data_IF_909842343397
#
_entry.id   IF_909842343397
#
_cell.length_a   1.000
_cell.length_b   1.000
_cell.length_c   1.000
_cell.angle_alpha   90.00
_cell.angle_beta   90.00
_cell.angle_gamma   90.00
#
_symmetry.space_group_name_H-M   'P 1'
#
loop_
_entity.id
_entity.type
_entity.pdbx_description
1 polymer ?
#
# COMPACT_ATOMS: atom_id res chain seq x y z
N UNK A 1 -60.16 -2.91 -27.87
CA UNK A 1 -59.80 -3.75 -29.50
C UNK A 1 -58.11 -3.50 -29.86
N UNK A 2 -57.63 -4.74 -29.45
CA UNK A 2 -56.71 -5.86 -30.20
C UNK A 2 -56.63 -5.70 -31.44
N UNK A 3 -55.50 -6.52 -32.08
CA UNK A 3 -54.92 -7.63 -31.04
C UNK A 3 -53.27 -7.44 -31.75
N UNK A 4 -52.15 -8.30 -31.54
CA UNK A 4 -50.69 -8.17 -31.73
C UNK A 4 -50.44 -9.50 -31.52
N UNK A 5 -49.48 -10.12 -33.00
CA UNK A 5 -49.74 -11.15 -33.15
C UNK A 5 -48.68 -12.28 -32.56
N UNK A 6 -49.08 -13.56 -32.83
CA UNK A 6 -48.73 -15.00 -31.75
C UNK A 6 -47.62 -15.24 -32.64
N UNK A 7 -46.48 -16.27 -31.76
CA UNK A 7 -45.22 -16.76 -31.65
C UNK A 7 -45.51 -18.07 -32.63
N UNK A 8 -44.15 -18.52 -33.72
CA UNK A 8 -43.81 -19.98 -33.59
C UNK A 8 -42.58 -19.98 -33.06
N UNK A 9 -42.59 -21.29 -32.62
CA UNK A 9 -41.22 -22.18 -32.38
C UNK A 9 -40.68 -23.07 -33.44
N UNK A 10 -39.19 -23.29 -32.88
CA UNK A 10 -38.18 -24.06 -33.24
C UNK A 10 -37.21 -24.12 -33.01
N UNK A 11 -35.96 -24.39 -33.14
CA UNK A 11 -36.14 -25.82 -32.87
C UNK A 11 -35.12 -26.22 -31.53
N UNK A 12 -34.66 -27.52 -31.41
CA UNK A 12 -33.69 -28.57 -30.16
C UNK A 12 -32.66 -28.06 -30.52
N UNK A 13 -31.72 -28.14 -29.13
CA UNK A 13 -31.03 -29.18 -29.07
C UNK A 13 -30.54 -29.80 -27.35
N UNK A 14 -29.83 -30.65 -27.54
CA UNK A 14 -29.50 -31.24 -25.87
C UNK A 14 -28.89 -31.70 -25.63
N UNK A 15 -28.60 -30.99 -23.98
CA UNK A 15 -27.46 -31.87 -23.53
C UNK A 15 -27.34 -32.57 -22.34
N UNK A 16 -27.36 -33.97 -22.09
CA UNK A 16 -27.89 -34.74 -21.27
C UNK A 16 -26.80 -34.67 -19.97
N UNK A 17 -27.14 -34.60 -18.55
CA UNK A 17 -26.91 -34.29 -17.81
C UNK A 17 -26.29 -35.76 -16.74
N UNK A 18 -25.65 -36.19 -16.24
CA UNK A 18 -25.32 -37.30 -15.74
C UNK A 18 -24.87 -37.42 -14.11
N UNK A 19 -25.92 -37.58 -13.07
CA UNK A 19 -25.77 -37.45 -11.57
C UNK A 19 -24.84 -38.69 -10.83
N UNK A 20 -24.00 -38.49 -10.28
CA UNK A 20 -23.23 -39.29 -9.06
C UNK A 20 -23.63 -39.65 -7.96
N UNK A 21 -24.23 -40.74 -7.73
CA UNK A 21 -25.09 -40.96 -6.26
C UNK A 21 -23.50 -41.80 -5.62
N UNK A 22 -23.25 -41.79 -3.95
CA UNK A 22 -22.68 -42.63 -3.76
C UNK A 22 -23.44 -43.82 -2.74
N UNK A 23 -23.46 -44.96 -2.49
CA UNK A 23 -23.13 -45.59 -1.80
C UNK A 23 -22.36 -46.93 -2.02
N UNK A 24 -21.92 -47.67 -0.93
CA UNK A 24 -21.94 -49.05 -0.13
C UNK A 24 -20.14 -49.32 -0.84
N UNK A 25 -19.57 -49.34 -0.17
CA UNK A 25 -18.97 -50.98 0.51
C UNK A 25 -18.54 -51.99 -0.02
N UNK A 26 -17.42 -52.78 -0.08
CA UNK A 26 -17.21 -53.85 0.76
C UNK A 26 -15.65 -54.22 0.95
N UNK A 27 -15.30 -54.47 2.12
CA UNK A 27 -14.48 -55.20 2.38
C UNK A 27 -13.65 -56.90 1.93
N UNK A 28 -12.81 -57.33 1.49
CA UNK A 28 -11.73 -58.79 2.08
C UNK A 28 -10.62 -58.93 1.42
N UNK A 29 -9.47 -59.40 2.48
CA UNK A 29 -8.99 -60.21 2.54
C UNK A 29 -8.26 -60.67 1.00
N UNK A 30 -7.32 -60.95 1.44
CA UNK A 30 -6.30 -62.67 0.71
C UNK A 30 -5.15 -62.90 1.55
N UNK A 31 -4.73 -63.98 1.96
CA UNK A 31 -3.53 -64.08 2.56
C UNK A 31 -3.36 -66.54 2.00
N UNK A 32 -2.86 -66.97 2.05
CA UNK A 32 -1.45 -67.14 3.55
C UNK A 32 0.02 -67.71 3.07
N UNK A 33 0.98 -67.56 3.29
CA UNK A 33 2.15 -68.28 3.58
C UNK A 33 2.00 -70.16 3.53
N UNK A 34 3.37 -70.62 3.06
CA UNK A 34 4.13 -71.45 3.62
C UNK A 34 5.27 -71.71 3.19
N UNK A 35 6.37 -72.38 4.23
CA UNK A 35 7.69 -72.57 4.91
C UNK A 35 8.02 -73.76 3.91
N UNK A 36 9.20 -74.28 4.04
CA UNK A 36 10.69 -74.28 4.78
C UNK A 36 11.91 -75.35 4.13
N UNK A 37 12.65 -75.39 4.89
CA UNK A 37 13.59 -76.17 4.20
C UNK A 37 15.20 -75.66 4.98
N UNK A 38 15.89 -76.55 5.67
CA UNK A 38 17.06 -76.60 6.26
C UNK A 38 18.40 -76.02 5.08
N UNK A 39 19.76 -76.23 6.02
CA UNK A 39 21.14 -75.87 5.71
C UNK A 39 22.33 -75.65 6.51
N UNK A 40 22.50 -75.68 7.81
CA UNK A 40 23.58 -76.46 8.35
C UNK A 40 24.96 -74.86 8.04
N UNK A 41 25.69 -75.05 9.14
CA UNK A 41 26.91 -74.31 9.72
C UNK A 41 28.01 -74.17 9.10
N UNK A 42 28.60 -72.85 9.23
CA UNK A 42 30.21 -73.04 8.81
C UNK A 42 31.20 -72.09 9.82
N UNK A 43 32.01 -72.03 10.07
CA UNK A 43 32.20 -70.64 11.32
C UNK A 43 33.59 -70.65 10.14
N UNK A 44 34.14 -68.87 9.79
CA UNK A 44 34.69 -68.69 9.76
C UNK A 44 35.53 -67.03 10.25
N UNK A 45 36.80 -67.16 10.88
CA UNK A 45 36.96 -66.02 11.49
C UNK A 45 37.98 -65.47 10.24
N UNK A 46 37.72 -64.42 9.54
CA UNK A 46 38.57 -63.00 8.68
C UNK A 46 38.30 -61.83 9.34
N UNK A 47 39.26 -61.73 9.85
CA UNK A 47 39.49 -60.03 10.53
C UNK A 47 39.92 -59.31 9.55
N UNK A 48 38.69 -58.52 9.05
CA UNK A 48 38.82 -57.41 8.28
C UNK A 48 38.94 -55.78 8.73
N UNK A 49 40.29 -55.39 8.73
CA UNK A 49 40.58 -54.29 9.10
C UNK A 49 40.02 -53.18 7.86
N UNK A 50 38.85 -52.67 8.19
CA UNK A 50 38.58 -51.06 7.24
C UNK A 50 39.10 -50.42 7.91
N UNK A 51 39.68 -49.97 7.56
CA UNK A 51 40.78 -48.44 7.79
C UNK A 51 39.15 -47.40 7.66
N UNK A 52 38.48 -47.38 8.99
CA UNK A 52 37.81 -46.16 8.70
C UNK A 52 38.09 -45.06 8.49
N UNK A 53 38.19 -44.57 7.20
CA UNK A 53 38.21 -42.91 7.04
C UNK A 53 37.07 -42.09 7.87
N UNK A 54 37.84 -41.24 8.26
CA UNK A 54 36.69 -40.05 9.40
C UNK A 54 35.73 -39.31 8.25
N UNK A 55 35.06 -39.86 8.08
CA UNK A 55 33.66 -39.57 7.27
C UNK A 55 33.66 -37.83 8.14
N UNK A 56 34.49 -37.01 7.55
CA UNK A 56 34.37 -35.38 7.45
C UNK A 56 33.11 -35.37 7.77
N UNK A 57 32.63 -35.25 8.62
CA UNK A 57 31.26 -34.23 8.73
C UNK A 57 31.33 -32.97 8.56
N UNK A 58 31.13 -32.66 7.53
CA UNK A 58 30.86 -31.37 7.04
C UNK A 58 29.37 -30.84 7.94
N UNK A 59 29.80 -30.38 8.92
CA UNK A 59 28.82 -29.91 9.83
C UNK A 59 27.88 -28.86 8.60
N UNK A 60 26.47 -29.00 8.32
CA UNK A 60 25.80 -28.00 7.49
C UNK A 60 25.93 -26.94 8.03
N UNK A 61 26.82 -25.89 7.32
CA UNK A 61 26.72 -24.67 7.96
C UNK A 61 25.26 -24.20 6.95
N UNK A 62 24.15 -23.76 8.34
CA UNK A 62 22.84 -23.25 7.42
C UNK A 62 23.68 -21.68 7.17
N UNK A 63 22.63 -21.08 5.96
CA UNK A 63 22.73 -20.18 5.14
C UNK A 63 22.43 -19.25 6.02
N UNK A 64 22.52 -17.76 5.65
CA UNK A 64 22.01 -16.61 6.32
C UNK A 64 20.92 -16.80 5.92
N UNK A 65 20.35 -17.26 5.16
CA UNK A 65 19.03 -17.33 4.96
C UNK A 65 17.87 -18.34 6.07
N UNK A 66 18.58 -19.25 6.06
CA UNK A 66 18.09 -20.08 7.02
C UNK A 66 18.45 -19.94 8.57
N UNK A 67 19.61 -19.02 8.65
CA UNK A 67 19.90 -18.53 10.02
C UNK A 67 18.96 -17.17 10.49
N UNK A 68 18.26 -16.64 9.78
CA UNK A 68 17.11 -15.76 10.07
C UNK A 68 16.22 -15.98 10.14
N UNK A 69 15.57 -16.77 9.44
CA UNK A 69 14.53 -17.82 9.49
C UNK A 69 14.10 -18.59 10.75
N UNK A 70 15.49 -19.24 11.55
CA UNK A 70 15.19 -20.39 12.43
C UNK A 70 15.33 -18.89 13.67
N UNK A 71 15.74 -17.74 13.58
CA UNK A 71 15.89 -16.99 14.70
C UNK A 71 14.21 -16.42 14.83
N UNK A 72 13.55 -15.97 13.57
CA UNK A 72 12.18 -15.45 13.56
C UNK A 72 11.65 -16.25 13.87
N UNK A 73 11.68 -17.27 14.02
CA UNK A 73 10.53 -18.51 14.02
C UNK A 73 10.74 -19.14 15.33
N UNK A 74 12.01 -18.66 16.35
CA UNK A 74 12.42 -19.16 17.33
C UNK A 74 11.93 -18.36 18.56
N UNK A 75 11.90 -16.87 18.01
CA UNK A 75 12.09 -15.25 18.69
C UNK A 75 10.75 -15.61 19.93
N UNK A 76 11.29 -15.10 20.89
CA UNK A 76 10.41 -14.89 21.83
C UNK A 76 10.30 -13.46 22.32
N UNK A 77 9.52 -13.01 23.44
CA UNK A 77 9.09 -11.58 23.22
C UNK A 77 9.80 -10.71 23.92
N UNK A 78 10.39 -9.53 24.12
CA UNK A 78 11.93 -9.17 24.05
C UNK A 78 12.78 -9.23 23.54
N UNK A 79 12.70 -10.29 22.71
CA UNK A 79 14.04 -10.51 21.83
C UNK A 79 14.42 -9.38 20.77
N UNK A 80 16.03 -9.14 20.97
CA UNK A 80 16.68 -8.49 19.62
C UNK A 80 17.04 -9.14 18.96
N UNK A 81 16.76 -9.13 17.23
CA UNK A 81 17.26 -9.91 16.51
C UNK A 81 18.62 -9.08 15.62
N UNK A 82 19.75 -9.26 15.60
CA UNK A 82 20.23 -8.29 15.05
C UNK A 82 21.08 -8.84 13.79
N UNK A 83 20.62 -8.23 12.65
CA UNK A 83 21.14 -8.42 11.33
C UNK A 83 22.48 -7.76 10.46
N UNK A 84 23.78 -8.86 10.80
CA UNK A 84 24.81 -8.07 10.16
C UNK A 84 24.74 -6.79 8.73
N UNK A 85 25.71 -6.36 9.11
CA UNK A 85 25.83 -5.39 7.57
C UNK A 85 26.16 -6.61 6.35
N UNK A 86 26.03 -6.23 5.22
CA UNK A 86 26.51 -6.95 3.96
C UNK A 86 24.63 -7.05 3.27
N UNK A 87 25.00 -7.47 1.40
CA UNK A 87 23.78 -8.06 1.45
C UNK A 87 23.70 -9.18 1.68
N UNK A 88 22.24 -9.75 1.99
CA UNK A 88 22.03 -10.80 2.60
C UNK A 88 20.88 -11.65 1.34
N UNK A 89 21.03 -12.52 0.67
CA UNK A 89 19.94 -12.83 -0.85
C UNK A 89 18.83 -14.31 0.13
N UNK A 90 17.94 -13.94 -0.06
CA UNK A 90 16.57 -14.66 -0.03
C UNK A 90 16.32 -15.19 -1.06
N UNK A 91 15.86 -16.41 -0.97
CA UNK A 91 14.62 -17.22 -2.02
C UNK A 91 13.59 -17.36 -1.80
N UNK A 92 12.79 -17.13 -0.41
CA UNK A 92 11.45 -17.36 0.10
C UNK A 92 11.55 -16.07 0.75
N UNK A 93 10.20 -15.63 1.34
CA UNK A 93 9.46 -14.69 2.30
C UNK A 93 10.03 -14.84 3.74
N UNK A 94 10.75 -13.90 3.95
CA UNK A 94 10.04 -14.10 5.75
C UNK A 94 8.85 -13.55 6.57
N UNK A 95 9.14 -14.13 7.66
CA UNK A 95 7.65 -13.93 8.36
C UNK A 95 8.24 -13.72 9.79
N UNK A 96 6.75 -13.20 10.89
CA UNK A 96 7.26 -13.13 12.15
C UNK A 96 5.98 -12.65 12.75
N UNK A 97 5.13 -13.44 13.73
CA UNK A 97 4.56 -13.62 14.18
C UNK A 97 4.30 -13.40 16.21
N UNK A 98 5.46 -13.40 16.56
CA UNK A 98 5.58 -13.27 17.89
C UNK A 98 5.93 -11.48 18.39
N UNK A 99 4.80 -10.82 19.31
CA UNK A 99 4.65 -9.48 19.70
C UNK A 99 6.04 -9.21 20.71
N UNK A 100 6.46 -8.04 20.61
CA UNK A 100 7.76 -7.36 21.40
C UNK A 100 9.01 -8.00 20.88
N UNK A 101 9.10 -8.38 19.36
CA UNK A 101 10.66 -8.40 18.81
C UNK A 101 11.23 -6.94 18.01
N UNK A 102 12.48 -7.16 18.36
CA UNK A 102 13.00 -6.37 17.04
C UNK A 102 13.83 -6.30 16.64
N UNK A 103 13.08 -6.15 15.44
CA UNK A 103 14.73 -6.48 14.12
C UNK A 103 15.50 -5.43 14.03
N UNK A 104 16.91 -5.39 14.15
CA UNK A 104 18.04 -4.23 13.74
C UNK A 104 18.74 -4.67 12.69
N UNK A 105 19.19 -3.63 11.84
CA UNK A 105 20.53 -3.70 11.40
C UNK A 105 21.58 -2.58 11.82
N UNK A 106 22.49 -2.79 10.88
CA UNK A 106 23.82 -2.03 10.95
C UNK A 106 24.21 -0.70 10.38
N UNK A 107 22.92 -0.46 9.82
CA UNK A 107 22.44 0.84 8.96
C UNK A 107 21.52 0.55 7.72
N UNK A 108 20.88 1.81 7.60
CA UNK A 108 19.89 1.74 6.32
C UNK A 108 20.38 1.50 4.64
N UNK A 109 21.77 1.29 4.57
CA UNK A 109 22.63 1.35 3.51
C UNK A 109 23.34 0.05 3.72
N UNK A 110 23.84 -0.30 5.11
CA UNK A 110 24.86 -0.98 5.22
C UNK A 110 24.08 -2.66 5.49
N UNK A 111 22.60 -2.74 5.88
CA UNK A 111 21.90 -3.96 5.90
C UNK A 111 20.99 -4.09 4.72
N UNK A 112 21.35 -5.17 3.69
CA UNK A 112 19.77 -5.48 2.89
C UNK A 112 19.52 -6.96 2.83
N UNK A 113 18.50 -6.66 2.26
CA UNK A 113 17.86 -8.15 2.64
C UNK A 113 17.40 -7.73 0.90
N UNK A 114 18.02 -8.62 0.00
CA UNK A 114 17.86 -8.95 -1.13
C UNK A 114 16.86 -10.00 -1.52
N UNK A 115 16.11 -10.22 -2.18
CA UNK A 115 14.85 -10.71 -2.80
C UNK A 115 14.85 -11.12 -4.58
N UNK A 116 15.52 -10.66 -5.03
CA UNK A 116 16.37 -10.53 -6.45
C UNK A 116 16.10 -11.98 -6.95
N UNK A 117 16.51 -13.08 -6.07
CA UNK A 117 16.59 -14.47 -6.41
C UNK A 117 15.46 -15.01 -5.42
N UNK A 118 14.02 -14.25 -5.23
CA UNK A 118 13.33 -14.87 -4.71
C UNK A 118 12.38 -15.94 -5.58
N UNK A 119 11.92 -17.48 -5.20
CA UNK A 119 11.02 -18.27 -6.06
C UNK A 119 10.01 -19.00 -5.27
N UNK A 120 9.51 -18.18 -4.36
CA UNK A 120 8.65 -18.71 -2.59
C UNK A 120 8.02 -17.67 -2.13
N UNK A 121 6.44 -17.32 -2.03
CA UNK A 121 5.97 -16.41 -1.71
C UNK A 121 6.06 -15.10 -2.58
N UNK A 122 6.16 -13.69 -1.76
CA UNK A 122 5.21 -12.94 -2.76
C UNK A 122 6.11 -11.49 -1.88
N UNK A 123 6.12 -11.40 -0.65
CA UNK A 123 6.54 -10.83 0.33
C UNK A 123 7.92 -10.52 1.02
N UNK A 124 8.19 -9.84 1.19
CA UNK A 124 9.93 -9.80 1.64
C UNK A 124 9.87 -10.03 2.81
N UNK A 125 9.11 -9.65 3.97
CA UNK A 125 8.90 -9.52 5.03
C UNK A 125 7.60 -9.39 5.70
N UNK A 126 6.97 -10.66 6.57
CA UNK A 126 5.52 -10.43 6.44
C UNK A 126 5.54 -9.90 8.10
N UNK A 127 5.22 -9.20 8.78
CA UNK A 127 4.74 -9.16 10.04
C UNK A 127 2.95 -9.45 10.53
N UNK A 128 2.98 -9.78 11.71
CA UNK A 128 1.61 -10.20 12.13
C UNK A 128 1.84 -9.93 13.92
N UNK A 129 2.11 -9.06 14.48
CA UNK A 129 2.77 -9.13 15.78
C UNK A 129 2.49 -8.05 16.58
N UNK A 130 2.23 -7.29 17.80
CA UNK A 130 2.11 -6.30 18.35
C UNK A 130 3.47 -6.07 18.59
N UNK A 131 4.01 -4.31 19.25
CA UNK A 131 5.04 -3.88 19.97
C UNK A 131 6.22 -4.58 19.12
N UNK A 132 6.11 -4.54 17.72
CA UNK A 132 7.23 -5.02 16.69
C UNK A 132 8.28 -3.39 15.87
N UNK A 133 9.40 -3.61 16.22
CA UNK A 133 10.23 -2.56 16.25
C UNK A 133 11.30 -2.83 15.21
N UNK A 134 11.79 -2.30 14.01
CA UNK A 134 12.23 -2.97 12.72
C UNK A 134 13.19 -1.15 12.62
N UNK A 135 14.65 -1.75 12.77
CA UNK A 135 15.28 -0.49 12.37
C UNK A 135 16.80 -0.54 11.42
N UNK A 136 17.07 0.20 10.87
CA UNK A 136 18.75 0.24 10.27
C UNK A 136 18.75 -0.93 9.27
N UNK A 137 17.74 -1.16 8.09
CA UNK A 137 18.03 -1.84 7.22
C UNK A 137 17.34 -1.46 5.82
N UNK A 138 17.86 -2.55 4.58
CA UNK A 138 16.71 -2.43 3.37
C UNK A 138 16.25 -3.70 3.37
N UNK A 139 14.84 -3.41 2.39
CA UNK A 139 14.75 -4.85 1.78
C UNK A 139 14.43 -4.70 -0.32
N UNK A 140 15.03 -5.06 -0.90
CA UNK A 140 14.95 -4.95 -2.18
C UNK A 140 14.58 -6.32 -3.17
N UNK A 141 14.04 -5.57 -4.35
CA UNK A 141 14.08 -6.53 -5.10
C UNK A 141 12.53 -7.89 -4.96
N UNK A 142 11.88 -7.37 -4.41
CA UNK A 142 11.02 -8.63 -3.58
C UNK A 142 9.86 -8.88 -4.72
N UNK A 143 9.51 -9.77 -5.13
CA UNK A 143 8.00 -9.81 -5.94
C UNK A 143 6.97 -9.64 -6.03
N UNK A 144 6.54 -9.06 -4.52
CA UNK A 144 5.42 -8.47 -4.27
C UNK A 144 5.93 -7.54 -2.92
N UNK A 145 4.80 -7.44 -2.08
CA UNK A 145 5.21 -6.15 -0.74
C UNK A 145 6.44 -6.42 0.16
N UNK A 146 7.12 -5.17 0.30
CA UNK A 146 8.43 -5.09 0.33
C UNK A 146 8.57 -5.86 2.27
N UNK A 147 8.00 -5.18 2.47
CA UNK A 147 7.71 -4.82 4.22
C UNK A 147 5.90 -4.78 4.53
N UNK A 148 5.63 -5.95 4.88
CA UNK A 148 3.64 -6.03 5.70
C UNK A 148 3.70 -6.15 6.79
N UNK A 149 3.29 -5.35 7.33
CA UNK A 149 2.70 -5.40 8.55
C UNK A 149 1.08 -5.45 8.83
N UNK A 150 0.62 -6.33 9.27
CA UNK A 150 -0.77 -6.91 9.62
C UNK A 150 -1.68 -7.30 10.60
N UNK A 151 -2.42 -6.29 10.97
CA UNK A 151 -2.99 -6.59 11.94
C UNK A 151 -2.60 -6.51 13.26
N UNK A 152 -1.52 -5.07 13.49
CA UNK A 152 -0.49 -5.00 14.49
C UNK A 152 -0.58 -3.69 15.28
N UNK A 153 -0.68 -3.72 16.76
CA UNK A 153 -0.47 -2.48 17.48
C UNK A 153 0.70 -2.24 18.12
N UNK A 154 1.28 -0.28 17.96
CA UNK A 154 2.28 -0.21 18.47
C UNK A 154 3.59 -0.71 17.11
N UNK A 155 3.37 -0.28 15.65
CA UNK A 155 4.64 -0.38 15.38
C UNK A 155 5.39 0.43 15.18
N UNK A 156 6.85 0.54 15.43
CA UNK A 156 7.89 0.92 15.16
C UNK A 156 8.96 0.98 13.56
N UNK A 157 9.16 1.73 12.86
CA UNK A 157 9.98 1.63 11.46
C UNK A 157 10.88 2.72 11.48
N UNK A 158 11.87 2.03 11.70
CA UNK A 158 12.96 3.49 11.76
C UNK A 158 14.17 3.57 10.76
N UNK A 159 14.13 4.58 10.04
CA UNK A 159 15.68 4.60 8.61
C UNK A 159 15.46 2.84 8.41
N UNK A 160 14.25 2.77 7.65
CA UNK A 160 13.84 1.71 6.54
C UNK A 160 14.21 1.90 5.22
N UNK A 161 14.68 1.35 4.54
CA UNK A 161 14.33 1.87 2.89
C UNK A 161 13.56 -0.21 2.30
N UNK A 162 12.98 0.92 1.29
CA UNK A 162 12.26 -0.38 0.66
C UNK A 162 12.26 0.21 -0.77
N UNK A 163 12.98 -0.87 -1.77
CA UNK A 163 13.61 -0.59 -3.21
C UNK A 163 13.15 -1.56 -4.40
N UNK A 164 12.51 -1.30 -5.15
CA UNK A 164 12.83 -2.17 -6.75
C UNK A 164 14.22 -1.56 -7.63
N UNK A 165 15.06 -2.04 -7.42
CA UNK A 165 16.66 -1.42 -8.19
C UNK A 165 16.86 -1.61 -9.68
N UNK A 166 15.52 -2.02 -10.19
CA UNK A 166 15.21 -1.72 -11.84
C UNK A 166 14.16 -0.27 -11.83
N UNK A 167 14.05 0.27 -10.58
CA UNK A 167 13.23 1.44 -10.88
C UNK A 167 11.78 1.41 -11.63
N UNK A 168 11.07 2.23 -11.97
CA UNK A 168 9.53 2.39 -12.19
C UNK A 168 9.16 0.86 -13.07
N UNK A 169 9.10 -0.17 -12.81
CA UNK A 169 7.84 -1.17 -13.54
C UNK A 169 6.54 -1.25 -13.18
N UNK A 170 5.87 -2.22 -13.47
CA UNK A 170 4.34 -2.70 -13.51
C UNK A 170 4.49 -3.71 -13.05
N UNK A 171 5.77 -4.63 -13.16
CA UNK A 171 6.23 -5.99 -12.23
C UNK A 171 6.66 -6.00 -11.01
N UNK A 172 7.04 -4.74 -10.10
CA UNK A 172 7.35 -3.91 -9.00
C UNK A 172 6.18 -4.47 -8.23
N UNK A 173 6.52 -4.84 -7.01
CA UNK A 173 5.75 -5.16 -5.85
C UNK A 173 4.58 -3.68 -5.67
N UNK A 174 3.53 -4.04 -5.07
CA UNK A 174 2.63 -3.25 -5.03
C UNK A 174 3.13 -2.19 -4.03
N UNK A 175 3.85 -2.61 -2.47
CA UNK A 175 3.88 -1.74 -1.69
C UNK A 175 4.98 -1.84 -0.84
N UNK A 176 5.98 -1.05 -1.35
CA UNK A 176 7.11 -1.02 0.03
C UNK A 176 7.21 -0.98 1.30
N UNK A 177 7.07 0.34 2.33
CA UNK A 177 6.29 -0.37 3.37
C UNK A 177 4.49 0.14 3.97
N UNK A 178 4.29 -1.04 4.22
CA UNK A 178 2.53 -1.69 3.90
C UNK A 178 2.18 -2.34 5.68
N UNK A 179 1.87 -0.81 6.21
CA UNK A 179 1.10 -1.33 7.60
C UNK A 179 -0.30 -1.19 7.16
N UNK A 180 -1.12 -2.67 7.77
CA UNK A 180 -2.26 -1.94 6.65
C UNK A 180 -3.14 -3.09 8.19
N UNK A 181 -4.40 -2.33 8.55
CA UNK A 181 -5.27 -2.70 9.84
C UNK A 181 -4.76 -2.97 11.05
N UNK A 182 -3.82 -1.43 11.25
CA UNK A 182 -3.06 -1.40 12.43
C UNK A 182 -3.14 -0.16 12.93
N UNK A 183 -2.27 -0.15 14.12
CA UNK A 183 -2.83 1.08 15.47
C UNK A 183 -1.57 1.17 15.38
N UNK A 184 -1.21 2.64 15.82
CA UNK A 184 -0.43 3.33 16.93
C UNK A 184 1.15 2.87 15.81
N UNK A 185 1.00 3.52 14.54
CA UNK A 185 2.09 3.64 13.46
C UNK A 185 2.94 4.64 14.18
N UNK A 186 4.54 4.63 13.45
CA UNK A 186 5.41 5.48 13.48
C UNK A 186 5.91 4.55 12.48
N UNK A 187 6.64 5.23 11.29
CA UNK A 187 7.25 5.60 10.16
C UNK A 187 8.11 6.99 10.25
N UNK A 188 9.46 6.89 10.43
CA UNK A 188 10.61 7.61 10.39
C UNK A 188 11.55 7.21 9.77
N UNK A 189 12.11 8.42 9.08
CA UNK A 189 13.70 8.57 8.42
C UNK A 189 13.84 7.49 7.76
N UNK A 190 12.45 6.65 7.23
CA UNK A 190 12.60 6.16 5.96
C UNK A 190 12.80 6.04 4.51
N UNK A 191 12.73 5.37 3.52
CA UNK A 191 12.91 5.14 2.33
C UNK A 191 12.12 4.36 1.21
N UNK A 192 10.98 4.77 0.44
CA UNK A 192 10.39 4.15 -0.38
C UNK A 192 10.53 4.38 -2.06
N UNK A 193 11.23 3.10 -3.00
CA UNK A 193 11.54 3.73 -4.19
C UNK A 193 11.27 2.28 -4.89
N UNK A 194 10.12 2.95 -6.57
CA UNK A 194 10.23 2.01 -7.48
C UNK A 194 8.53 0.85 -7.36
N UNK A 195 7.99 1.24 -6.16
CA UNK A 195 6.81 0.45 -5.94
C UNK A 195 6.15 0.82 -6.99
N UNK A 196 4.88 -0.03 -7.42
CA UNK A 196 3.63 -0.38 -8.39
C UNK A 196 2.97 -0.48 -8.11
N UNK A 197 2.50 0.54 -7.23
CA UNK A 197 1.18 0.86 -6.21
C UNK A 197 1.66 2.00 -4.79
N UNK A 198 2.07 1.51 -4.03
CA UNK A 198 2.80 2.53 -3.45
C UNK A 198 4.20 2.33 -2.42
N UNK A 199 4.59 3.63 -2.37
CA UNK A 199 6.05 3.65 -1.93
C UNK A 199 5.85 3.54 -0.10
N UNK A 200 5.39 4.28 0.61
CA UNK A 200 4.56 4.26 2.01
C UNK A 200 3.23 4.27 2.05
N UNK A 201 2.89 2.77 2.25
CA UNK A 201 1.37 2.77 2.43
C UNK A 201 0.84 2.52 3.38
N UNK A 202 -0.23 3.41 4.06
CA UNK A 202 -1.05 3.00 5.20
C UNK A 202 -2.27 3.05 5.18
N UNK A 203 -2.65 1.60 5.66
CA UNK A 203 -4.21 1.25 5.28
C UNK A 203 -5.08 0.83 6.04
N UNK A 204 -6.65 1.16 6.41
CA UNK A 204 -7.50 0.21 7.49
C UNK A 204 -7.14 1.07 8.64
N UNK A 205 -5.88 2.07 9.40
CA UNK A 205 -5.53 1.59 10.70
C UNK A 205 -5.95 3.05 11.12
N UNK A 206 -5.10 3.49 12.14
CA UNK A 206 -5.64 4.77 13.19
C UNK A 206 -3.83 5.14 14.10
N UNK A 207 -4.24 6.49 14.64
CA UNK A 207 -3.10 6.58 15.45
C UNK A 207 -1.53 6.59 14.57
N UNK A 208 -1.42 7.41 13.01
CA UNK A 208 -0.34 7.21 12.12
C UNK A 208 0.33 8.26 11.99
N UNK A 209 1.98 8.20 12.44
CA UNK A 209 2.99 9.16 12.38
C UNK A 209 3.86 8.34 10.79
N UNK A 210 3.80 9.64 9.96
CA UNK A 210 4.57 9.38 8.60
C UNK A 210 5.66 10.39 8.84
N UNK A 211 7.05 10.75 9.12
CA UNK A 211 7.76 12.13 9.26
C UNK A 211 9.19 11.27 9.24
N UNK A 212 9.65 12.64 8.28
CA UNK A 212 10.84 12.96 8.17
C UNK A 212 11.78 11.71 6.52
N UNK A 213 10.59 11.17 5.92
CA UNK A 213 10.84 9.93 5.19
C UNK A 213 11.32 10.42 3.61
N UNK A 214 11.29 9.57 2.46
CA UNK A 214 11.50 9.81 1.41
C UNK A 214 10.57 8.97 0.30
N UNK A 215 9.96 9.72 0.01
CA UNK A 215 9.13 8.71 -1.38
C UNK A 215 9.46 8.99 -2.95
N UNK A 216 10.14 8.17 -3.48
CA UNK A 216 10.42 8.78 -4.45
C UNK A 216 10.23 7.61 -6.09
N UNK A 217 9.34 7.98 -7.08
CA UNK A 217 9.63 6.74 -8.09
C UNK A 217 8.77 5.60 -8.31
N UNK A 218 7.86 6.07 -7.12
CA UNK A 218 6.47 4.95 -6.71
C UNK A 218 5.59 5.56 -7.85
N UNK A 219 4.86 4.60 -7.85
CA UNK A 219 2.91 5.39 -8.15
C UNK A 219 2.17 6.51 -7.50
N UNK A 220 2.24 5.99 -6.17
CA UNK A 220 1.83 6.96 -4.99
C UNK A 220 3.34 6.90 -4.22
N UNK A 221 3.82 7.91 -3.62
CA UNK A 221 4.74 8.50 -3.16
C UNK A 221 4.45 7.57 -1.65
N UNK A 222 3.41 8.94 -1.17
CA UNK A 222 2.95 8.47 0.32
C UNK A 222 1.36 8.03 0.77
N UNK A 223 0.81 6.95 0.72
CA UNK A 223 -0.78 6.64 0.35
C UNK A 223 -1.11 6.51 1.84
N UNK A 224 -2.55 7.46 2.64
CA UNK A 224 -3.31 7.25 3.73
C UNK A 224 -4.98 6.65 3.37
N UNK A 225 -4.84 4.93 3.34
CA UNK A 225 -6.01 4.49 2.64
C UNK A 225 -7.27 4.25 3.75
N UNK A 226 -8.23 4.65 3.80
CA UNK A 226 -9.39 4.00 5.02
C UNK A 226 -9.14 4.46 6.08
N UNK A 227 -8.18 5.27 6.97
CA UNK A 227 -7.41 5.53 8.08
C UNK A 227 -7.91 6.26 8.47
N UNK A 228 -7.37 6.63 9.58
CA UNK A 228 -8.23 7.65 10.63
C UNK A 228 -7.23 8.19 11.93
N UNK A 229 -6.87 9.70 11.60
CA UNK A 229 -6.49 10.24 12.84
C UNK A 229 -4.48 9.89 12.51
N UNK A 230 -4.37 10.72 11.35
CA UNK A 230 -3.24 10.24 10.96
C UNK A 230 -1.94 11.85 10.40
N UNK A 231 -0.37 11.76 11.03
CA UNK A 231 0.19 13.09 11.08
C UNK A 231 0.97 12.64 10.05
N UNK A 232 1.40 13.49 8.82
CA UNK A 232 1.84 13.12 7.78
C UNK A 232 2.85 14.32 7.37
N UNK A 233 4.04 14.32 8.04
CA UNK A 233 5.18 15.89 7.86
C UNK A 233 6.59 15.35 7.94
N UNK A 234 7.33 16.44 7.06
CA UNK A 234 8.45 16.32 7.16
C UNK A 234 8.88 15.81 6.38
N UNK A 235 8.38 15.26 5.08
CA UNK A 235 9.03 14.24 4.30
C UNK A 235 9.26 14.93 3.20
N UNK A 236 9.97 13.83 1.98
CA UNK A 236 10.05 14.22 0.68
C UNK A 236 9.04 13.43 0.10
N UNK A 237 8.11 13.71 -0.84
CA UNK A 237 7.76 13.32 -2.25
C UNK A 237 7.86 13.42 -3.58
N UNK A 238 8.84 13.00 -3.92
CA UNK A 238 9.25 13.44 -5.17
C UNK A 238 9.38 12.55 -6.21
N UNK A 239 9.13 12.84 -7.98
CA UNK A 239 9.29 11.87 -9.11
C UNK A 239 8.31 10.70 -8.68
N UNK A 240 7.36 10.48 -7.98
CA UNK A 240 6.29 9.70 -7.85
C UNK A 240 5.10 10.41 -9.10
N UNK A 241 4.06 8.97 -9.74
CA UNK A 241 2.94 9.50 -10.16
C UNK A 241 1.90 10.99 -9.53
N UNK A 242 1.68 10.68 -8.18
CA UNK A 242 1.13 11.28 -6.94
C UNK A 242 1.98 11.40 -6.15
N UNK A 243 2.44 12.74 -5.52
CA UNK A 243 3.51 12.75 -4.14
C UNK A 243 2.68 11.67 -3.09
N UNK A 244 1.49 12.62 -2.67
CA UNK A 244 0.58 12.14 -1.47
C UNK A 244 -0.76 11.86 -1.71
N UNK A 245 -0.63 10.68 -1.25
CA UNK A 245 -2.59 10.08 -1.37
C UNK A 245 -3.52 9.91 -0.32
N UNK A 246 -4.65 10.33 -0.02
CA UNK A 246 -5.57 10.40 0.94
C UNK A 246 -7.04 9.87 0.44
N UNK A 247 -7.07 8.67 0.55
CA UNK A 247 -8.01 7.94 -0.15
C UNK A 247 -9.14 7.20 1.10
N UNK A 248 -10.34 6.89 0.63
CA UNK A 248 -11.41 6.91 1.33
C UNK A 248 -12.06 5.73 0.16
N UNK A 249 -12.52 4.00 0.47
CA UNK A 249 -12.66 3.47 -0.76
C UNK A 249 -13.39 2.96 -0.49
N UNK A 250 -14.78 1.98 -1.28
CA UNK A 250 -15.93 1.55 -0.94
C UNK A 250 -15.30 -0.14 -0.88
N UNK A 251 -16.06 -0.91 -0.06
CA UNK A 251 -16.12 -2.21 0.15
C UNK A 251 -14.93 -2.85 0.76
N UNK A 252 -14.25 -2.14 1.74
CA UNK A 252 -13.40 -2.83 2.61
C UNK A 252 -13.97 -2.39 3.76
N UNK A 253 -13.15 -3.00 5.10
CA UNK A 253 -13.13 -3.67 5.80
C UNK A 253 -13.69 -2.92 6.97
N UNK A 254 -12.31 -1.25 7.01
CA UNK A 254 -12.75 0.24 7.50
C UNK A 254 -13.21 1.16 6.00
N UNK A 255 -13.84 1.86 6.85
CA UNK A 255 -14.25 3.12 6.16
C UNK A 255 -14.50 4.52 6.23
N UNK A 256 -14.90 5.34 6.06
CA UNK A 256 -14.46 6.79 6.90
C UNK A 256 -13.32 7.64 7.25
N UNK A 257 -12.26 7.00 6.18
CA UNK A 257 -11.37 8.08 6.33
C UNK A 257 -11.40 9.21 6.58
N UNK A 258 -10.49 10.06 7.67
CA UNK A 258 -10.49 11.45 8.20
C UNK A 258 -9.30 11.43 9.39
N UNK A 259 -9.81 13.16 9.99
CA UNK A 259 -8.97 13.27 10.45
C UNK A 259 -7.14 13.69 10.13
N UNK A 260 -6.80 13.63 8.89
CA UNK A 260 -5.40 13.67 8.53
C UNK A 260 -5.10 15.09 8.55
N UNK A 261 -3.55 15.05 9.09
CA UNK A 261 -3.05 16.26 8.89
C UNK A 261 -1.50 15.92 7.91
N UNK A 262 -1.47 17.04 7.31
CA UNK A 262 -0.49 16.81 5.62
C UNK A 262 0.03 18.14 5.85
N UNK A 263 1.56 18.49 6.70
CA UNK A 263 2.30 19.45 7.10
C UNK A 263 3.85 19.75 6.50
N UNK A 264 4.08 20.69 6.25
CA UNK A 264 6.03 20.99 6.63
C UNK A 264 5.96 19.72 5.28
N UNK A 265 5.69 19.26 4.34
CA UNK A 265 6.05 18.20 3.20
C UNK A 265 6.81 18.71 2.15
N UNK A 266 7.87 18.49 1.72
CA UNK A 266 8.19 19.38 0.53
C UNK A 266 7.42 18.00 -0.93
N UNK A 267 6.67 18.67 -1.63
CA UNK A 267 5.74 17.94 -2.68
C UNK A 267 6.01 18.35 -4.10
N UNK A 268 6.78 17.51 -4.95
CA UNK A 268 7.40 18.18 -5.76
C UNK A 268 8.18 17.23 -7.21
N UNK A 269 7.88 17.65 -8.24
CA UNK A 269 7.92 17.10 -9.89
C UNK A 269 7.78 15.42 -9.37
N UNK A 270 6.40 15.67 -8.87
CA UNK A 270 5.85 13.93 -9.03
C UNK A 270 5.00 13.32 -10.59
N UNK A 271 5.94 13.94 -11.81
CA UNK A 271 5.80 13.82 -13.02
C UNK A 271 5.86 12.16 -13.47
N UNK A 272 6.63 11.30 -12.94
CA UNK A 272 6.87 9.76 -13.43
C UNK A 272 5.37 9.30 -13.89
N UNK A 273 5.57 8.81 -14.94
CA UNK A 273 4.34 8.31 -15.77
C UNK A 273 3.49 7.15 -14.63
N UNK A 274 2.43 7.24 -15.33
CA UNK A 274 1.95 6.21 -13.97
C UNK A 274 2.37 4.26 -14.72
N UNK A 275 2.52 3.71 -13.93
CA UNK A 275 3.05 2.13 -14.24
C UNK A 275 2.17 1.42 -12.86
N UNK A 276 1.53 1.52 -12.61
CA UNK A 276 0.43 0.58 -11.78
C UNK A 276 -0.15 -0.54 -12.62
N UNK A 277 -0.31 -1.68 -12.23
CA UNK A 277 -1.36 -2.82 -12.96
C UNK A 277 -2.62 -2.27 -13.08
N UNK A 278 -3.01 -2.54 -14.48
CA UNK A 278 -4.01 -2.49 -14.62
C UNK A 278 -5.11 -2.93 -14.08
N UNK A 279 -5.80 -1.84 -13.37
CA UNK A 279 -7.14 -2.51 -12.58
C UNK A 279 -7.44 -2.03 -10.85
N UNK A 280 -6.01 -1.64 -10.33
CA UNK A 280 -5.46 -0.87 -9.77
C UNK A 280 -6.17 0.17 -9.65
N UNK A 281 -6.97 0.65 -8.09
CA UNK A 281 -6.75 2.27 -8.05
C UNK A 281 -6.40 2.67 -8.76
N UNK A 282 -5.14 2.96 -7.86
CA UNK A 282 -4.14 4.00 -8.59
C UNK A 282 -3.76 4.00 -9.42
N UNK A 283 -3.77 3.31 -10.57
CA UNK A 283 -4.00 3.09 -12.25
C UNK A 283 -4.45 4.12 -12.70
N UNK A 284 -5.49 4.92 -11.69
CA UNK A 284 -6.21 5.92 -12.22
C UNK A 284 -6.06 7.40 -11.61
N UNK A 285 -4.43 7.52 -11.00
CA UNK A 285 -4.17 8.53 -10.74
C UNK A 285 -3.16 9.29 -11.59
N UNK A 286 -3.58 10.36 -12.45
CA UNK A 286 -3.04 11.27 -13.38
C UNK A 286 -1.43 11.21 -13.17
N UNK A 287 -0.43 11.15 -13.62
CA UNK A 287 1.03 11.51 -13.41
C UNK A 287 0.90 13.30 -13.44
N UNK A 288 1.48 14.01 -12.33
CA UNK A 288 1.79 14.88 -12.52
C UNK A 288 1.19 15.73 -11.05
N UNK A 289 0.52 14.91 -10.11
CA UNK A 289 -0.08 15.32 -9.21
C UNK A 289 0.27 15.36 -7.79
N UNK A 290 0.65 16.81 -7.35
CA UNK A 290 1.20 16.66 -5.83
C UNK A 290 0.11 16.39 -4.91
N UNK A 291 -0.73 16.35 -4.67
CA UNK A 291 -2.06 15.94 -3.00
C UNK A 291 -2.90 15.44 -3.55
N UNK A 292 -3.58 14.20 -3.59
CA UNK A 292 -5.04 13.71 -3.49
C UNK A 292 -5.93 14.06 -2.18
N UNK A 293 -7.26 13.98 -2.28
CA UNK A 293 -7.68 14.16 -1.39
C UNK A 293 -9.30 13.34 -1.55
N UNK A 294 -9.53 11.81 -1.63
CA UNK A 294 -10.36 11.53 -2.52
C UNK A 294 -11.13 10.70 -1.48
N UNK A 295 -12.85 11.52 -1.42
CA UNK A 295 -13.65 11.05 -0.75
C UNK A 295 -13.08 10.73 1.38
N UNK A 296 -12.65 11.72 1.45
CA UNK A 296 -12.48 11.56 3.31
C UNK A 296 -12.83 12.83 3.82
N UNK A 297 -12.91 12.78 5.10
CA UNK A 297 -13.35 13.87 5.94
C UNK A 297 -12.66 14.09 6.71
N UNK A 298 -12.27 16.05 7.20
CA UNK A 298 -11.40 16.23 8.47
C UNK A 298 -10.41 16.06 7.93
N UNK A 299 -9.99 16.77 7.09
CA UNK A 299 -8.81 17.01 6.33
C UNK A 299 -7.62 18.20 6.42
N UNK A 300 -6.53 18.70 7.07
CA UNK A 300 -6.04 19.74 7.21
C UNK A 300 -4.51 19.88 6.45
N UNK A 301 -4.51 20.33 5.34
CA UNK A 301 -3.22 20.92 4.71
C UNK A 301 -2.42 21.84 4.68
N UNK A 302 -1.38 22.06 5.53
CA UNK A 302 -0.69 23.47 5.58
C UNK A 302 1.03 23.50 5.95
N UNK A 303 1.59 24.28 5.65
CA UNK A 303 2.94 24.75 5.72
C UNK A 303 3.73 23.67 4.86
N UNK A 304 2.96 23.06 3.65
CA UNK A 304 3.49 22.11 2.81
C UNK A 304 4.24 23.23 1.52
N UNK A 305 5.78 22.73 1.07
CA UNK A 305 5.63 23.29 -0.31
C UNK A 305 5.45 22.49 -1.32
N UNK A 306 4.85 23.04 -2.52
CA UNK A 306 4.51 22.49 -3.66
C UNK A 306 5.20 22.92 -5.06
N UNK A 307 5.97 22.13 -5.77
CA UNK A 307 7.15 22.47 -6.67
C UNK A 307 6.82 21.62 -8.13
N UNK A 308 6.07 22.67 -9.05
CA UNK A 308 5.89 22.11 -10.25
C UNK A 308 5.54 20.44 -10.74
N UNK A 309 4.31 19.91 -9.93
CA UNK A 309 3.55 18.78 -10.38
C UNK A 309 2.55 19.44 -11.61
N UNK A 310 2.62 18.84 -12.41
CA UNK A 310 2.38 19.14 -14.17
C UNK A 310 1.31 19.16 -13.72
N UNK A 311 -0.01 18.02 -13.61
CA UNK A 311 -0.88 17.92 -13.66
C UNK A 311 -1.91 18.95 -12.76
N UNK A 312 -1.73 19.21 -11.65
CA UNK A 312 -2.48 20.02 -10.56
C UNK A 312 -1.50 19.92 -9.23
N UNK A 313 -1.20 20.64 -8.36
CA UNK A 313 -0.46 20.13 -7.23
C UNK A 313 -1.39 19.86 -5.81
N UNK A 314 -2.96 20.20 -6.06
CA UNK A 314 -3.74 19.43 -4.96
C UNK A 314 -5.16 19.34 -5.62
N UNK A 315 -5.53 18.12 -5.94
CA UNK A 315 -6.81 17.42 -6.03
C UNK A 315 -7.66 16.97 -5.28
N UNK A 316 -9.14 17.69 -4.88
CA UNK A 316 -9.89 17.04 -4.14
C UNK A 316 -11.20 16.71 -5.01
N UNK A 317 -11.84 15.76 -4.27
CA UNK A 317 -12.83 14.74 -5.73
C UNK A 317 -13.49 13.83 -4.68
N UNK A 318 -14.94 13.54 -4.89
CA UNK A 318 -15.82 12.34 -4.81
C UNK A 318 -15.61 11.53 -5.54
N UNK A 319 -15.22 10.22 -4.83
CA UNK A 319 -15.56 9.07 -5.65
C UNK A 319 -16.41 8.55 -6.56
N UNK A 320 -17.15 9.25 -6.46
CA UNK A 320 -18.58 8.78 -7.52
C UNK A 320 -17.95 10.04 -9.10
N UNK A 321 -17.14 10.79 -8.67
CA UNK A 321 -16.64 11.24 -9.86
C UNK A 321 -15.51 10.61 -10.65
N UNK A 322 -15.39 9.76 -10.46
CA UNK A 322 -14.03 8.53 -10.84
C UNK A 322 -15.01 7.61 -11.91
N UNK A 323 -15.99 7.39 -12.38
CA UNK A 323 -16.89 7.27 -13.04
C UNK A 323 -17.31 5.50 -12.39
N UNK A 324 -17.26 5.61 -11.34
CA UNK A 324 -17.17 4.17 -10.94
C UNK A 324 -18.61 4.10 -10.05
N UNK A 325 -19.63 2.96 -10.05
CA UNK A 325 -21.32 3.26 -9.27
C UNK A 325 -20.43 2.70 -7.87
N UNK A 326 -21.17 3.35 -6.71
CA UNK A 326 -21.16 2.99 -5.37
C UNK A 326 -22.33 2.75 -5.25
N UNK A 327 -22.20 0.72 -4.86
CA UNK A 327 -23.14 0.16 -4.79
C UNK A 327 -23.18 -0.15 -3.36
N UNK A 328 -22.00 0.12 -2.15
CA UNK A 328 -21.48 -0.28 -0.65
C UNK A 328 -22.63 0.69 -0.13
N UNK A 329 -24.13 0.60 0.68
CA UNK A 329 -24.44 1.45 1.24
C UNK A 329 -23.95 2.30 2.48
N UNK A 330 -22.49 1.48 3.49
CA UNK A 330 -21.79 2.24 4.08
C UNK A 330 -20.62 3.07 4.24
N UNK A 331 -20.28 3.16 2.56
CA UNK A 331 -19.83 4.23 2.01
C UNK A 331 -20.31 5.43 2.01
N UNK A 332 -19.14 6.38 2.62
CA UNK A 332 -19.66 7.88 2.14
C UNK A 332 -18.53 8.58 0.80
N UNK A 333 -19.04 8.39 -0.29
CA UNK A 333 -18.15 8.81 -1.20
C UNK A 333 -18.23 10.57 -1.55
N UNK A 334 -18.17 11.20 -0.40
CA UNK A 334 -17.96 12.98 -0.54
C UNK A 334 -17.32 13.24 0.42
N UNK A 335 -15.64 14.51 -0.31
CA UNK A 335 -14.86 14.73 0.96
C UNK A 335 -15.64 16.19 1.78
N UNK A 336 -15.64 15.62 3.08
CA UNK A 336 -16.01 16.82 3.82
C UNK A 336 -14.82 17.69 4.59
N UNK A 337 -14.98 18.83 5.40
CA UNK A 337 -14.83 19.84 6.39
C UNK A 337 -12.89 19.60 5.62
N UNK A 338 -12.47 20.20 4.83
CA UNK A 338 -11.15 20.01 4.15
C UNK A 338 -10.61 21.02 4.44
N UNK A 339 -9.64 21.41 5.25
CA UNK A 339 -8.71 22.82 5.84
C UNK A 339 -7.52 22.74 4.68
N UNK A 340 -7.23 23.37 4.05
CA UNK A 340 -6.06 24.07 3.20
C UNK A 340 -5.61 25.46 3.29
N UNK A 341 -4.45 25.43 4.02
CA UNK A 341 -3.97 27.17 4.29
C UNK A 341 -2.40 27.12 4.48
N UNK A 342 -1.51 28.38 4.19
CA UNK A 342 -0.45 28.33 5.09
C UNK A 342 1.07 27.54 3.76
N UNK A 343 -0.02 26.98 2.49
CA UNK A 343 1.00 26.52 1.76
C UNK A 343 1.52 27.16 0.58
N UNK A 344 3.21 26.90 0.21
CA UNK A 344 3.55 27.61 -0.98
C UNK A 344 3.75 26.57 -2.14
N UNK A 345 3.11 27.72 -3.36
CA UNK A 345 2.76 26.84 -4.59
C UNK A 345 4.08 27.00 -5.49
N UNK A 346 4.75 26.52 -6.20
CA UNK A 346 5.68 27.14 -7.32
C UNK A 346 5.71 26.39 -8.55
N UNK A 347 4.76 26.49 -9.53
CA UNK A 347 4.79 26.61 -10.68
C UNK A 347 3.52 25.03 -10.74
N UNK A 348 3.74 24.19 -11.82
CA UNK A 348 2.71 23.02 -11.52
C UNK A 348 1.42 23.53 -12.61
N UNK A 349 0.69 22.65 -12.81
CA UNK A 349 -0.55 22.85 -13.68
C UNK A 349 -0.43 23.43 -14.99
N UNK A 350 0.51 22.72 -15.73
CA UNK A 350 1.30 23.11 -17.16
C UNK A 350 0.79 21.93 -17.57
N UNK A 351 0.78 20.39 -17.79
CA UNK A 351 0.23 19.38 -18.58
C UNK A 351 -1.18 18.44 -17.83
N UNK A 352 -2.35 19.11 -17.96
CA UNK A 352 -3.87 18.19 -17.35
C UNK A 352 -3.52 17.19 -17.78
N UNK A 353 -3.68 15.81 -16.91
CA UNK A 353 -3.87 14.86 -17.46
C UNK A 353 -5.35 14.17 -16.75
N UNK A 354 -5.64 14.65 -15.28
CA UNK A 354 -6.91 14.24 -14.86
C UNK A 354 -8.30 14.46 -16.19
N UNK A 355 -8.61 13.30 -16.24
CA UNK A 355 -10.12 13.73 -16.94
C UNK A 355 -11.40 15.12 -16.98
N UNK A 356 -11.13 15.44 -15.73
CA UNK A 356 -11.97 16.79 -15.62
C UNK A 356 -10.75 17.69 -15.96
N UNK A 357 -9.64 17.73 -15.41
CA UNK A 357 -9.05 19.07 -16.25
C UNK A 357 -9.03 19.01 -17.05
N UNK A 358 -8.41 17.94 -17.70
CA UNK A 358 -8.45 18.60 -19.71
C UNK A 358 -8.91 19.11 -20.10
N UNK A 359 -10.22 19.15 -20.40
CA UNK A 359 -11.18 20.04 -20.97
C UNK A 359 -11.17 21.23 -20.07
N UNK A 360 -10.87 21.58 -19.13
CA UNK A 360 -11.11 23.07 -18.92
C UNK A 360 -9.63 23.64 -19.43
N UNK A 361 -8.31 22.93 -19.16
CA UNK A 361 -7.39 24.30 -19.98
C UNK A 361 -7.73 24.14 -21.34
N UNK A 362 -8.35 23.02 -22.09
CA UNK A 362 -8.66 23.11 -23.45
C UNK A 362 -9.64 24.55 -23.55
N UNK A 363 -10.50 24.42 -22.55
CA UNK A 363 -11.45 25.48 -22.67
C UNK A 363 -10.36 27.20 -22.06
N UNK A 364 -10.16 27.38 -21.45
CA UNK A 364 -9.04 28.31 -20.87
C UNK A 364 -8.22 28.72 -21.72
N UNK A 365 -7.46 28.00 -21.99
CA UNK A 365 -5.81 28.15 -22.55
C UNK A 365 -4.52 28.29 -21.36
N UNK A 366 -5.42 28.50 -20.26
CA UNK A 366 -4.63 28.58 -19.06
C UNK A 366 -3.83 27.52 -18.22
N UNK A 367 -3.00 27.90 -17.36
CA UNK A 367 -2.11 26.49 -16.45
C UNK A 367 -3.76 26.04 -15.17
N UNK A 368 -3.79 24.85 -15.03
CA UNK A 368 -4.69 24.48 -13.44
C UNK A 368 -4.52 25.50 -12.86
N UNK A 369 -5.50 25.67 -11.84
CA UNK A 369 -4.87 26.53 -10.81
C UNK A 369 -4.59 25.69 -9.54
N UNK A 370 -3.37 25.96 -8.47
CA UNK A 370 -2.87 25.21 -7.68
C UNK A 370 -3.88 24.27 -6.82
N UNK A 371 -5.11 24.98 -6.56
CA UNK A 371 -6.18 23.89 -5.95
C UNK A 371 -7.46 23.47 -6.92
N UNK A 372 -7.36 22.67 -6.98
CA UNK A 372 -8.89 21.88 -8.07
C UNK A 372 -9.70 21.09 -7.16
N UNK A 373 -11.18 21.40 -6.97
CA UNK A 373 -12.00 20.70 -5.78
C UNK A 373 -13.06 20.68 -6.92
N UNK A 374 -13.19 19.05 -6.89
CA UNK A 374 -14.42 18.50 -7.93
C UNK A 374 -16.09 18.90 -7.77
N UNK A 375 -16.09 19.34 -6.27
CA UNK A 375 -17.36 20.59 -6.33
C UNK A 375 -18.19 19.49 -6.30
N UNK A 376 -18.78 18.23 -6.15
CA UNK A 376 -19.70 17.48 -5.50
C UNK A 376 -19.67 17.12 -4.18
N UNK A 377 -21.10 17.78 -3.91
CA UNK A 377 -21.04 17.44 -2.23
C UNK A 377 -22.40 16.58 -1.91
N UNK A 378 -22.62 15.86 -0.29
CA UNK A 378 -23.76 14.58 -0.57
C UNK A 378 -25.36 15.67 -0.59
N UNK A 379 -25.89 14.83 -1.33
CA UNK A 379 -27.18 15.47 -1.87
C UNK A 379 -28.22 15.74 0.03
N UNK A 380 -29.03 16.66 0.36
CA UNK A 380 -29.32 17.28 1.34
C UNK A 380 -28.49 17.31 2.58
N UNK A 381 -27.00 17.48 2.40
CA UNK A 381 -26.10 18.01 3.10
C UNK A 381 -25.93 19.45 3.52
N UNK A 382 -25.00 19.99 4.07
CA UNK A 382 -24.57 21.59 4.38
C UNK A 382 -23.55 21.55 2.95
N UNK A 383 -23.38 22.45 2.88
CA UNK A 383 -22.45 23.49 1.63
C UNK A 383 -21.92 24.13 1.98
N UNK A 384 -21.63 24.37 3.51
CA UNK A 384 -20.54 25.11 3.83
C UNK A 384 -19.57 24.52 4.37
N UNK A 385 -18.31 25.70 4.51
CA UNK A 385 -17.12 24.72 5.11
C UNK A 385 -17.09 23.36 4.73
N UNK A 386 -16.84 22.81 3.23
CA UNK A 386 -17.09 22.16 2.75
C UNK A 386 -15.37 22.09 2.11
N UNK A 387 -14.86 22.35 1.25
CA UNK A 387 -13.27 23.52 1.54
C UNK A 387 -13.33 24.86 2.09
N UNK A 388 -12.01 24.68 3.00
CA UNK A 388 -11.78 25.99 3.41
C UNK A 388 -10.32 26.23 3.00
N UNK A 389 -10.12 27.42 2.38
CA UNK A 389 -8.95 27.99 1.90
C UNK A 389 -8.30 29.30 2.99
N UNK A 390 -8.60 29.75 4.18
CA UNK A 390 -8.69 30.40 5.16
C UNK A 390 -9.04 31.86 4.90
N UNK A 391 -8.92 32.70 5.42
CA UNK A 391 -9.48 34.62 5.59
C UNK A 391 -7.89 34.90 4.51
N UNK A 392 -8.75 35.96 3.97
CA UNK A 392 -7.56 36.80 2.74
C UNK A 392 -6.49 36.27 2.17
N UNK A 393 -6.90 35.04 1.52
CA UNK A 393 -5.46 34.01 1.15
C UNK A 393 -5.93 34.27 -0.40
N UNK A 394 -4.50 34.59 -0.85
CA UNK A 394 -4.54 34.98 -2.77
C UNK A 394 -3.82 33.37 -3.26
N UNK A 395 -5.04 32.50 -3.27
CA UNK A 395 -4.59 30.98 -3.28
C UNK A 395 -5.64 30.58 -4.84
N UNK A 396 -4.68 30.25 -6.34
CA UNK A 396 -5.52 30.25 -7.34
C UNK A 396 -6.12 28.47 -7.07
N UNK A 397 -7.23 29.12 -6.98
CA UNK A 397 -8.91 27.53 -6.89
C UNK A 397 -9.80 27.54 -7.93
N UNK A 398 -10.08 26.42 -8.51
CA UNK A 398 -11.18 26.31 -9.02
C UNK A 398 -12.05 24.81 -8.38
N UNK A 399 -13.21 25.30 -8.18
CA UNK A 399 -14.55 23.98 -8.03
C UNK A 399 -14.94 24.17 -9.38
N UNK A 400 -14.82 22.79 -9.89
CA UNK A 400 -15.54 22.03 -10.79
C UNK A 400 -16.77 21.52 -11.39
N UNK A 401 -17.56 22.20 -9.61
CA UNK A 401 -18.91 21.77 -9.92
C UNK A 401 -19.87 20.50 -10.01
N UNK A 402 -19.16 19.35 -10.21
CA UNK A 402 -19.48 18.29 -10.39
C UNK A 402 -18.93 17.52 -11.86
N UNK A 403 -17.49 18.42 -12.85
CA UNK A 403 -17.10 18.06 -13.57
C UNK A 403 -17.68 17.68 -14.87
N UNK A 404 -18.53 17.98 -15.00
CA UNK A 404 -19.49 17.64 -16.48
C UNK A 404 -18.94 18.57 -17.69
N UNK A 405 -18.95 19.52 -17.45
CA UNK A 405 -18.58 20.53 -18.36
C UNK A 405 -17.68 21.99 -17.99
N UNK A 406 -16.72 22.38 -18.84
CA UNK A 406 -15.67 23.37 -18.11
C UNK A 406 -16.21 24.65 -18.12
N UNK A 407 -17.59 24.65 -18.78
CA UNK A 407 -18.54 26.05 -18.36
C UNK A 407 -18.50 25.73 -17.21
N UNK A 408 -19.18 24.95 -16.24
CA UNK A 408 -20.06 25.60 -15.28
C UNK A 408 -18.93 25.16 -14.13
N UNK A 409 -17.57 25.44 -14.70
CA UNK A 409 -16.01 25.94 -13.55
C UNK A 409 -16.38 27.07 -12.90
N UNK A 410 -16.19 27.31 -11.37
CA UNK A 410 -16.17 28.53 -10.61
C UNK A 410 -14.04 28.64 -9.92
N UNK A 411 -13.80 29.93 -10.42
CA UNK A 411 -12.72 30.40 -10.16
C UNK A 411 -12.80 31.42 -8.55
N UNK A 412 -14.02 31.20 -8.35
CA UNK A 412 -14.09 32.42 -7.28
C UNK A 412 -13.62 31.54 -6.04
N UNK A 413 -13.47 32.25 -5.20
CA UNK A 413 -12.72 32.06 -3.91
C UNK A 413 -13.27 32.18 -2.44
N UNK A 414 -14.64 32.83 -2.96
CA UNK A 414 -15.31 33.79 -1.98
C UNK A 414 -16.38 32.63 -1.03
N UNK A 415 -16.59 31.39 -1.56
CA UNK A 415 -17.47 30.83 -0.78
C UNK A 415 -16.74 29.55 -0.04
N UNK A 416 -15.26 29.84 -0.06
CA UNK A 416 -14.01 29.21 0.24
C UNK A 416 -13.44 30.11 1.40
N UNK A 417 -13.82 30.76 1.77
CA UNK A 417 -13.12 31.90 2.88
C UNK A 417 -13.33 31.69 4.00
N UNK A 418 -13.72 30.36 4.14
CA UNK A 418 -13.77 30.24 6.03
C UNK A 418 -12.40 29.68 6.54
N UNK A 419 -12.58 29.01 8.39
CA UNK A 419 -11.79 28.69 8.93
C UNK A 419 -12.53 27.42 9.49
N UNK A 420 -11.77 26.15 9.44
CA UNK A 420 -12.55 25.16 10.41
C UNK A 420 -10.78 24.70 11.45
N UNK A 421 -11.85 24.77 12.88
CA UNK A 421 -11.39 23.86 13.65
C UNK A 421 -9.63 23.22 13.55
N UNK A 422 -8.78 23.69 13.93
CA UNK A 422 -7.63 22.78 13.70
C UNK A 422 -7.30 21.35 14.36
N UNK A 423 -7.07 19.97 13.52
CA UNK A 423 -6.99 19.37 14.38
C UNK A 423 -5.77 19.18 15.02
N UNK A 424 -5.84 17.89 16.10
CA UNK A 424 -5.08 17.62 17.07
C UNK A 424 -4.20 17.14 16.55
N UNK A 425 -2.96 17.09 16.88
CA UNK A 425 -1.65 16.68 16.68
C UNK A 425 -1.87 14.83 17.24
N UNK A 426 -1.46 14.11 16.61
CA UNK A 426 -1.15 12.78 17.02
C UNK A 426 0.14 12.09 18.06
N UNK A 427 -0.60 11.71 19.04
CA UNK A 427 0.16 11.23 20.31
C UNK A 427 0.05 9.55 20.77
N UNK A 428 0.63 9.30 20.59
CA UNK A 428 0.41 7.66 20.97
C UNK A 428 2.02 7.47 21.92
N UNK A 429 2.09 5.94 22.64
CA UNK A 429 3.23 5.82 23.38
C UNK A 429 4.38 5.07 21.98
N UNK A 430 5.36 5.64 21.46
CA UNK A 430 6.13 4.71 20.96
C UNK A 430 7.18 3.62 21.52
N UNK A 431 7.16 2.61 20.80
CA UNK A 431 7.82 1.75 21.53
C UNK A 431 9.19 1.94 21.08
N UNK A 432 10.34 1.76 21.99
CA UNK A 432 12.20 2.37 21.08
C UNK A 432 12.18 3.49 22.19
N UNK A 433 11.76 4.59 22.54
CA UNK A 433 11.87 5.93 22.93
C UNK A 433 12.49 6.08 24.51
#
# INVERSE_FOLDING_TARGET
MGNYHAAKRGSKYSATNISLSLADRFLLRRSLRIEFILGILSLAFLASCSTDDPTTQTADILSFEEILQTQLIEAQPGDVIEVPAGTHDFTRSLSLNVSGVTLRGAGIDETILSFKNQVQGAEGLLVSADNFIMEDMAIEDTIGDALKINQSTNVTLRRIRTEWTNGPDSKNGAYGIYPVQSKNILIEDSVAIGASDAGIYVGQSSQIIVRNSRAEYNVAGIEIENSTHADVYNNIATNNTGGILVFDLPNLPVQGGRATRIYNNLIFENNTANFAPIGNIVANVPAGTGLIILANDNIEVFENQFTDNENVNIMIYSYVLSGRTVSDPSYDPYPEQIYIHDNEFIGGGTTPQHPMLIPLARATGDVIPNIAWGGLVKEGASRENIVCLGTDVDVSFVNLNGGLSPEDASFETVEHQCILPRLAKIEFQIPGD
#
